data_IF_482514079232
#
_entry.id   IF_482514079232
#
_cell.length_a   1.000
_cell.length_b   1.000
_cell.length_c   1.000
_cell.angle_alpha   90.00
_cell.angle_beta   90.00
_cell.angle_gamma   90.00
#
_symmetry.space_group_name_H-M   'P 1'
#
loop_
_entity.id
_entity.type
_entity.pdbx_description
1 polymer ?
#
# COMPACT_ATOMS: atom_id res chain seq x y z
N UNK A 1 -20.76 21.01 -31.47
CA UNK A 1 -21.82 20.65 -30.31
C UNK A 1 -21.59 19.51 -29.91
N UNK A 2 -22.30 20.14 -28.27
CA UNK A 2 -21.94 19.29 -26.41
C UNK A 2 -20.58 18.66 -26.30
N UNK A 3 -19.98 19.74 -25.80
CA UNK A 3 -18.71 19.75 -24.03
C UNK A 3 -19.99 19.22 -23.39
N UNK A 4 -20.13 17.69 -23.47
CA UNK A 4 -20.64 17.12 -22.19
C UNK A 4 -19.81 18.10 -21.10
N UNK A 5 -20.58 18.00 -20.17
CA UNK A 5 -20.56 18.61 -18.75
C UNK A 5 -18.88 17.78 -18.36
N UNK A 6 -18.19 18.86 -17.76
CA UNK A 6 -16.93 18.20 -17.13
C UNK A 6 -17.34 18.32 -15.44
N UNK A 7 -17.72 17.12 -15.09
CA UNK A 7 -18.36 17.15 -13.70
C UNK A 7 -17.67 16.78 -12.45
N UNK A 8 -16.31 16.90 -12.93
CA UNK A 8 -14.96 16.03 -11.94
C UNK A 8 -13.96 16.97 -12.40
N UNK A 9 -13.37 17.70 -11.50
CA UNK A 9 -12.05 18.84 -11.96
C UNK A 9 -10.88 17.35 -11.68
N UNK A 10 -9.87 16.93 -12.16
CA UNK A 10 -9.09 15.97 -11.82
C UNK A 10 -8.66 16.45 -10.54
N UNK A 11 -8.69 17.11 -9.94
CA UNK A 11 -7.93 17.01 -8.37
C UNK A 11 -9.27 16.27 -7.76
N UNK A 12 -10.83 16.95 -7.92
CA UNK A 12 -11.67 16.11 -7.47
C UNK A 12 -12.18 14.56 -7.55
N UNK A 13 -12.03 14.52 -8.74
CA UNK A 13 -11.67 12.88 -9.04
C UNK A 13 -10.45 12.18 -8.44
N UNK A 14 -9.04 13.01 -8.12
CA UNK A 14 -8.33 12.54 -7.26
C UNK A 14 -8.86 11.82 -5.69
N UNK A 15 -9.66 12.78 -4.86
CA UNK A 15 -10.05 13.03 -3.69
C UNK A 15 -11.17 11.48 -3.64
N UNK A 16 -12.00 12.17 -4.53
CA UNK A 16 -13.29 11.17 -4.87
C UNK A 16 -12.82 9.61 -4.61
N UNK A 17 -11.83 9.33 -5.17
CA UNK A 17 -10.80 8.11 -5.56
C UNK A 17 -10.12 7.54 -4.41
N UNK A 18 -9.48 8.23 -3.63
CA UNK A 18 -8.64 8.13 -2.45
C UNK A 18 -9.75 7.93 -1.31
N UNK A 19 -11.23 8.30 -1.28
CA UNK A 19 -11.96 8.41 -0.35
C UNK A 19 -12.63 7.01 -0.29
N UNK A 20 -13.07 7.00 -1.74
CA UNK A 20 -13.67 5.81 -2.14
C UNK A 20 -12.86 4.27 -1.99
N UNK A 21 -11.58 4.23 -2.40
CA UNK A 21 -10.61 3.12 -2.24
C UNK A 21 -9.99 3.03 -0.45
N UNK A 22 -10.24 3.79 0.13
CA UNK A 22 -9.88 3.97 2.02
C UNK A 22 -11.19 3.25 2.50
N UNK A 23 -12.52 3.87 1.88
CA UNK A 23 -13.76 3.22 2.50
C UNK A 23 -13.52 1.93 2.41
N UNK A 24 -13.32 1.07 1.10
CA UNK A 24 -13.55 0.16 0.69
C UNK A 24 -12.35 -0.72 1.68
N UNK A 25 -10.88 -0.46 1.77
CA UNK A 25 -9.97 -1.09 2.51
C UNK A 25 -10.41 -1.36 4.18
N UNK A 26 -11.17 -0.20 4.57
CA UNK A 26 -10.70 0.15 6.30
C UNK A 26 -12.46 -0.90 6.59
N UNK A 27 -13.49 -0.85 5.44
CA UNK A 27 -14.63 -1.85 5.70
C UNK A 27 -14.26 -3.51 5.97
N UNK A 28 -13.40 -3.83 4.61
CA UNK A 28 -13.09 -4.73 4.25
C UNK A 28 -12.08 -5.11 5.85
N UNK A 29 -10.79 -4.67 6.08
CA UNK A 29 -10.19 -4.72 7.14
C UNK A 29 -10.66 -4.93 8.45
N UNK A 30 -11.97 -3.79 8.62
CA UNK A 30 -12.56 -3.77 10.01
C UNK A 30 -13.28 -5.11 9.88
N UNK A 31 -14.09 -5.71 9.00
CA UNK A 31 -14.81 -6.80 8.60
C UNK A 31 -14.43 -8.26 9.23
N UNK A 32 -12.81 -8.48 8.51
CA UNK A 32 -11.85 -9.43 8.78
C UNK A 32 -12.00 -9.67 10.23
N UNK A 33 -11.12 -8.41 10.86
CA UNK A 33 -10.99 -8.07 11.89
C UNK A 33 -11.41 -8.57 13.26
N UNK A 34 -13.25 -8.56 12.65
CA UNK A 34 -14.18 -8.36 13.79
C UNK A 34 -15.15 -9.99 13.80
N UNK A 35 -14.95 -10.48 12.63
CA UNK A 35 -15.30 -11.45 12.19
C UNK A 35 -14.55 -12.59 12.26
N UNK A 36 -13.11 -12.87 12.25
CA UNK A 36 -12.41 -14.16 11.96
C UNK A 36 -11.19 -13.98 13.27
N UNK A 37 -10.85 -15.24 13.77
CA UNK A 37 -9.84 -15.53 14.37
C UNK A 37 -7.67 -14.88 13.61
N UNK A 38 -7.60 -15.21 14.48
CA UNK A 38 -5.38 -15.08 13.80
C UNK A 38 -5.30 -15.93 13.29
N UNK A 39 -5.15 -16.09 11.99
CA UNK A 39 -4.83 -17.42 11.32
C UNK A 39 -5.96 -18.11 10.45
N UNK A 40 -7.23 -17.69 10.90
CA UNK A 40 -8.67 -18.71 10.11
C UNK A 40 -8.56 -18.31 8.90
N UNK A 41 -8.72 -19.11 8.01
CA UNK A 41 -8.68 -18.92 6.64
C UNK A 41 -9.75 -19.75 6.15
N UNK A 42 -10.71 -18.46 5.50
CA UNK A 42 -12.37 -18.72 4.87
C UNK A 42 -11.95 -19.59 3.48
N UNK A 43 -12.16 -20.22 3.24
CA UNK A 43 -12.43 -20.78 1.49
C UNK A 43 -13.44 -20.34 0.89
N UNK A 44 -12.56 -19.70 -0.30
CA UNK A 44 -13.76 -18.45 -0.98
C UNK A 44 -13.50 -20.02 -2.47
N UNK A 45 -12.49 -19.98 -3.17
CA UNK A 45 -12.53 -21.19 -4.36
C UNK A 45 -10.86 -21.62 -4.17
N UNK A 46 -10.80 -22.81 -4.91
CA UNK A 46 -8.99 -23.71 -4.75
C UNK A 46 -8.16 -22.65 -4.63
N UNK A 47 -8.26 -21.48 -5.39
CA UNK A 47 -7.15 -20.38 -5.87
C UNK A 47 -7.19 -19.37 -4.99
N UNK A 48 -8.60 -19.09 -4.27
CA UNK A 48 -8.46 -18.01 -4.04
C UNK A 48 -9.15 -18.44 -1.80
N UNK A 49 -8.50 -17.29 -0.91
CA UNK A 49 -8.64 -17.31 0.36
C UNK A 49 -8.94 -16.42 0.88
N UNK A 50 -9.72 -16.12 1.81
CA UNK A 50 -9.30 -14.95 2.86
C UNK A 50 -9.03 -15.06 4.03
N UNK A 51 -7.70 -15.20 4.50
CA UNK A 51 -6.84 -15.43 4.96
C UNK A 51 -6.76 -14.57 6.38
N UNK A 52 -6.62 -14.74 7.64
CA UNK A 52 -6.64 -12.95 8.40
C UNK A 52 -5.74 -13.40 8.52
N UNK A 53 -4.23 -12.48 8.23
CA UNK A 53 -2.99 -12.12 9.14
C UNK A 53 -2.54 -11.01 9.38
N UNK A 54 -2.36 -10.58 10.48
CA UNK A 54 -1.72 -9.20 11.33
C UNK A 54 -0.11 -8.94 10.41
N UNK A 55 0.23 -8.09 9.86
CA UNK A 55 1.32 -7.77 9.70
C UNK A 55 2.00 -6.58 10.09
N UNK A 56 3.34 -6.94 10.62
CA UNK A 56 3.80 -5.94 11.81
C UNK A 56 4.72 -4.93 10.74
N UNK A 57 4.74 -4.65 9.48
CA UNK A 57 5.03 -4.01 8.32
C UNK A 57 6.31 -4.80 8.18
N UNK A 58 7.05 -5.81 8.30
CA UNK A 58 8.11 -5.98 7.87
C UNK A 58 8.04 -7.19 7.28
N UNK A 59 8.75 -7.21 6.11
CA UNK A 59 8.95 -7.98 5.35
C UNK A 59 9.86 -9.19 5.47
N UNK A 60 9.56 -10.46 5.41
CA UNK A 60 10.32 -11.90 5.55
C UNK A 60 10.48 -11.39 7.98
N UNK A 61 9.80 -11.32 8.27
CA UNK A 61 10.35 -11.77 10.12
C UNK A 61 11.50 -10.77 10.14
N UNK A 62 12.07 -9.92 9.37
CA UNK A 62 13.59 -8.99 9.88
C UNK A 62 13.18 -8.43 10.87
N UNK A 63 13.73 -8.18 12.07
CA UNK A 63 12.96 -7.01 12.94
C UNK A 63 14.59 -6.26 12.94
N UNK A 64 15.38 -6.01 12.18
CA UNK A 64 16.62 -4.88 11.75
C UNK A 64 15.57 -3.45 12.18
N UNK A 65 14.36 -3.15 11.57
CA UNK A 65 14.10 -1.86 11.31
C UNK A 65 12.74 -1.72 12.64
N UNK A 66 12.90 -0.20 13.68
CA UNK A 66 11.59 -0.63 14.52
C UNK A 66 10.38 -0.14 13.44
N UNK A 67 9.46 -0.50 13.97
CA UNK A 67 8.06 -0.70 13.62
C UNK A 67 7.63 0.71 13.48
N UNK A 68 8.04 2.04 14.33
CA UNK A 68 7.57 3.74 14.52
C UNK A 68 8.36 4.04 13.16
N UNK A 69 10.24 3.68 12.90
CA UNK A 69 10.33 3.98 11.84
C UNK A 69 9.39 3.62 10.57
N UNK A 70 9.23 2.73 10.51
CA UNK A 70 8.23 2.25 9.40
C UNK A 70 7.53 2.83 9.00
N UNK A 71 6.78 3.03 10.11
CA UNK A 71 5.09 4.09 10.05
C UNK A 71 5.44 5.49 9.91
N UNK A 72 6.90 6.14 10.24
CA UNK A 72 7.05 7.59 10.09
C UNK A 72 7.98 7.22 8.47
N UNK A 73 8.26 6.17 7.81
CA UNK A 73 8.75 6.33 6.44
C UNK A 73 7.51 6.76 5.52
N UNK A 74 6.36 5.87 5.88
CA UNK A 74 5.20 5.54 5.03
C UNK A 74 4.38 7.11 5.62
N UNK A 75 4.33 7.65 6.45
CA UNK A 75 3.89 9.25 6.70
C UNK A 75 4.91 10.10 5.64
N UNK A 76 6.12 10.10 5.93
CA UNK A 76 6.93 10.96 4.63
C UNK A 76 6.80 10.27 3.05
N UNK A 77 6.46 9.62 3.00
CA UNK A 77 6.19 9.13 1.54
C UNK A 77 4.68 9.40 1.17
N UNK A 78 3.91 9.32 1.93
CA UNK A 78 2.19 9.81 1.78
C UNK A 78 2.35 11.45 1.74
N UNK A 79 3.33 12.03 1.77
CA UNK A 79 3.54 13.39 2.34
C UNK A 79 3.74 13.84 0.78
N UNK A 80 4.79 13.19 0.53
CA UNK A 80 5.63 13.72 -1.17
C UNK A 80 4.75 13.42 -1.76
N UNK A 81 3.93 12.13 -2.09
CA UNK A 81 3.05 11.32 -3.00
C UNK A 81 2.14 12.55 -3.33
N UNK A 82 1.14 13.72 -1.83
CA UNK A 82 0.02 14.00 -2.00
C UNK A 82 0.53 15.37 -2.52
N UNK A 83 1.64 15.73 -2.49
CA UNK A 83 2.29 17.11 -2.73
C UNK A 83 2.29 17.08 -4.24
N UNK A 84 2.86 15.78 -4.77
CA UNK A 84 3.03 15.59 -6.03
C UNK A 84 2.06 15.87 -7.06
N UNK A 85 1.09 14.60 -6.15
CA UNK A 85 -0.44 15.17 -6.99
C UNK A 85 -0.99 16.07 -7.27
N UNK A 86 -0.86 17.36 -5.84
CA UNK A 86 -1.18 18.58 -6.09
C UNK A 86 -0.59 19.23 -7.08
N UNK A 87 0.96 19.18 -7.23
CA UNK A 87 1.61 19.43 -8.40
C UNK A 87 1.03 19.21 -9.83
N UNK A 88 0.92 18.46 -9.87
CA UNK A 88 0.38 17.43 -11.32
C UNK A 88 -1.20 17.95 -11.64
N UNK A 89 -1.49 18.00 -10.86
CA UNK A 89 -3.11 18.39 -10.83
C UNK A 89 -3.11 19.73 -11.53
N UNK A 90 -2.50 20.37 -10.88
CA UNK A 90 -2.27 22.16 -11.28
C UNK A 90 -1.47 22.57 -12.47
N UNK A 91 -0.49 21.65 -12.95
CA UNK A 91 0.02 21.21 -14.51
C UNK A 91 -0.50 20.81 -15.46
N UNK A 92 -1.85 20.75 -15.56
CA UNK A 92 -2.65 19.73 -15.97
C UNK A 92 -2.58 18.47 -16.73
N UNK A 93 -1.72 18.00 -16.03
CA UNK A 93 -1.33 16.50 -16.79
C UNK A 93 -2.73 15.42 -17.01
N UNK A 94 -2.12 14.94 -17.68
CA UNK A 94 -3.20 13.65 -17.92
C UNK A 94 -3.65 12.52 -17.03
N UNK A 95 -5.10 13.28 -16.74
CA UNK A 95 -6.13 12.39 -15.70
C UNK A 95 -5.31 11.23 -15.34
N UNK A 96 -5.54 10.05 -16.58
CA UNK A 96 -5.36 8.88 -15.58
C UNK A 96 -3.97 9.15 -15.02
N UNK A 97 -2.72 9.59 -15.71
CA UNK A 97 -1.80 10.16 -14.71
C UNK A 97 -1.96 9.91 -13.11
N UNK A 98 -3.03 10.86 -12.93
CA UNK A 98 -3.42 11.51 -11.53
C UNK A 98 -4.16 10.38 -10.85
N UNK A 99 -5.08 9.81 -11.54
CA UNK A 99 -5.67 8.63 -11.00
C UNK A 99 -4.94 7.51 -10.84
N UNK A 100 -3.62 6.82 -11.55
CA UNK A 100 -3.24 5.63 -11.19
C UNK A 100 -2.37 6.28 -9.75
N UNK A 101 -1.50 8.12 -9.79
CA UNK A 101 -1.25 8.61 -8.24
C UNK A 101 -2.23 8.16 -6.76
N UNK A 102 -3.25 8.54 -7.42
CA UNK A 102 -4.14 8.47 -6.83
C UNK A 102 -4.53 6.65 -6.02
N UNK A 103 -4.69 6.11 -6.82
CA UNK A 103 -4.69 4.94 -6.09
C UNK A 103 -3.67 4.44 -5.55
N UNK A 104 -2.53 4.91 -5.51
CA UNK A 104 -1.23 4.35 -4.74
C UNK A 104 -1.27 5.24 -3.32
N UNK A 105 -1.65 6.64 -3.83
CA UNK A 105 -1.75 7.37 -2.55
C UNK A 105 -2.84 6.24 -1.33
N UNK A 106 -4.07 6.37 -2.15
CA UNK A 106 -5.06 5.42 -1.33
C UNK A 106 -4.84 4.26 -0.32
N UNK A 107 -3.93 3.63 -1.55
CA UNK A 107 -3.00 2.58 -0.52
C UNK A 107 -2.32 3.05 0.86
N UNK A 108 -1.43 3.31 0.50
CA UNK A 108 -0.50 3.78 1.06
C UNK A 108 -1.25 4.35 2.54
N UNK A 109 -1.76 5.29 2.71
CA UNK A 109 -3.33 6.12 3.28
C UNK A 109 -4.21 4.34 4.10
N UNK A 110 -4.45 4.01 3.55
CA UNK A 110 -5.00 3.06 3.92
C UNK A 110 -4.26 1.83 5.06
N UNK A 111 -3.21 1.43 4.47
CA UNK A 111 -2.39 1.00 5.84
C UNK A 111 -1.60 1.89 6.61
N UNK A 112 -1.38 3.16 6.48
CA UNK A 112 -1.20 4.06 7.13
C UNK A 112 -2.26 3.99 8.63
N UNK A 113 -3.65 3.97 7.96
CA UNK A 113 -4.76 4.37 9.64
C UNK A 113 -4.51 2.90 10.40
N UNK A 114 -4.24 2.10 9.29
CA UNK A 114 -4.04 0.63 10.41
C UNK A 114 -2.69 1.01 11.66
N UNK A 115 -1.87 1.37 11.35
CA UNK A 115 -0.52 1.04 11.52
C UNK A 115 -0.99 2.51 12.85
N UNK A 116 -1.49 3.69 12.67
CA UNK A 116 -1.81 4.67 13.64
C UNK A 116 -3.09 4.54 14.30
N UNK A 117 -3.90 4.08 14.08
CA UNK A 117 -5.20 4.10 14.82
C UNK A 117 -5.52 2.20 15.29
N UNK A 118 -5.13 1.17 14.67
CA UNK A 118 -5.92 -0.26 15.19
C UNK A 118 -5.24 -0.65 16.55
N UNK A 119 -4.07 -0.50 16.49
CA UNK A 119 -3.29 -0.70 18.07
C UNK A 119 -4.25 0.08 19.17
N UNK A 120 -4.50 1.44 18.65
CA UNK A 120 -5.69 1.68 20.06
C UNK A 120 -7.04 1.63 20.23
N UNK A 121 -7.38 1.20 19.05
CA UNK A 121 -8.75 1.22 19.03
C UNK A 121 -9.59 -0.51 19.07
N UNK A 122 -8.68 -1.49 19.07
CA UNK A 122 -8.71 -3.16 19.15
C UNK A 122 -8.06 -3.46 20.31
N UNK A 123 -8.80 -4.66 20.89
CA UNK A 123 -7.68 -5.66 21.49
C UNK A 123 -7.02 -6.74 20.66
N UNK A 124 -6.03 -7.23 21.24
CA UNK A 124 -5.34 -8.12 20.46
C UNK A 124 -6.02 -9.23 19.44
N UNK A 125 -5.44 -9.73 18.21
CA UNK A 125 -6.20 -10.65 18.09
C UNK A 125 -5.50 -12.09 18.14
N UNK A 126 -6.36 -12.91 18.08
CA UNK A 126 -5.53 -14.08 18.51
C UNK A 126 -6.00 -15.45 17.90
N UNK A 127 -5.42 -16.69 17.78
CA UNK A 127 -6.26 -17.92 17.16
C UNK A 127 -7.50 -18.56 17.65
N UNK A 128 -7.72 -18.05 19.03
CA UNK A 128 -9.02 -18.56 19.58
C UNK A 128 -9.81 -17.57 20.16
N UNK A 129 -10.12 -16.36 19.78
CA UNK A 129 -10.74 -15.08 20.11
C UNK A 129 -10.51 -13.93 19.01
N UNK A 130 -11.99 -13.65 18.41
CA UNK A 130 -11.92 -12.84 17.87
C UNK A 130 -11.88 -11.03 18.03
N UNK A 131 -11.50 -10.11 17.31
CA UNK A 131 -11.23 -9.02 18.38
C UNK A 131 -12.50 -8.00 18.37
N UNK A 132 -12.16 -7.19 19.14
CA UNK A 132 -13.45 -6.34 19.95
C UNK A 132 -13.02 -5.04 19.35
N UNK A 133 -13.69 -3.73 19.62
CA UNK A 133 -13.39 -2.54 19.37
C UNK A 133 -13.86 -2.10 21.36
N UNK A 134 -12.21 -1.51 21.82
CA UNK A 134 -12.11 -0.92 22.89
C UNK A 134 -12.46 0.40 23.46
N UNK A 135 -12.19 0.99 24.13
CA UNK A 135 -12.12 2.80 24.61
C UNK A 135 -10.41 2.73 23.90
N UNK A 136 -10.63 4.38 23.17
CA UNK A 136 -9.85 4.36 22.26
C UNK A 136 -7.81 4.82 23.53
N UNK A 137 -7.21 4.11 23.20
CA UNK A 137 -5.73 4.22 23.80
C UNK A 137 -5.56 3.00 25.07
N UNK A 138 -6.64 1.94 24.65
CA UNK A 138 -6.52 0.99 25.75
C UNK A 138 -6.44 -0.23 24.86
N UNK A 139 -6.25 -0.05 23.29
CA UNK A 139 -6.02 -1.41 22.50
C UNK A 139 -4.75 -2.32 22.51
N UNK A 140 -4.18 -3.25 21.90
CA UNK A 140 -3.59 -3.97 22.30
C UNK A 140 -1.50 -2.80 21.72
N UNK A 141 -1.43 -1.89 21.07
CA UNK A 141 -0.94 -1.12 20.83
C UNK A 141 -0.89 0.57 20.82
N UNK A 142 0.35 1.19 20.73
CA UNK A 142 0.19 2.44 20.81
C UNK A 142 0.19 3.16 19.86
N UNK A 143 -0.01 4.50 19.15
CA UNK A 143 -0.21 5.24 17.99
C UNK A 143 1.04 4.97 16.97
N UNK A 144 1.12 4.74 15.65
CA UNK A 144 2.10 4.41 14.90
C UNK A 144 2.54 3.05 14.99
N UNK A 145 2.00 2.06 15.82
CA UNK A 145 2.70 0.78 15.95
C UNK A 145 1.78 -0.36 16.04
N UNK A 146 0.33 0.08 15.44
CA UNK A 146 -0.70 -1.06 14.98
C UNK A 146 -0.39 -1.91 13.70
N UNK A 147 -0.91 -2.90 13.59
CA UNK A 147 -0.54 -3.61 13.03
C UNK A 147 -1.27 -3.42 11.90
N UNK A 148 -0.76 -4.13 10.51
CA UNK A 148 -1.54 -4.10 9.42
C UNK A 148 -2.31 -5.10 8.89
N UNK A 149 -3.21 -5.15 8.21
CA UNK A 149 -4.97 -6.69 8.50
C UNK A 149 -4.34 -7.05 7.28
N UNK A 150 -3.89 -8.15 6.74
CA UNK A 150 -3.82 -8.99 5.41
C UNK A 150 -5.10 -10.15 5.40
N UNK A 151 -5.47 -10.27 3.97
CA UNK A 151 -6.78 -10.96 3.94
C UNK A 151 -6.56 -11.97 2.81
N UNK A 152 -6.12 -11.39 1.81
CA UNK A 152 -5.52 -12.03 0.70
C UNK A 152 -5.35 -13.27 0.42
N UNK A 153 -5.26 -14.11 0.10
CA UNK A 153 -4.45 -15.39 -0.46
C UNK A 153 -4.54 -15.67 -1.45
N UNK A 154 -4.14 -16.17 -2.51
CA UNK A 154 -4.13 -16.61 -3.53
C UNK A 154 -2.93 -17.86 -4.06
N UNK A 155 -3.43 -19.16 -3.48
CA UNK A 155 -2.38 -19.85 -4.03
C UNK A 155 -2.55 -20.68 -5.32
N UNK A 156 -1.70 -19.83 -6.06
CA UNK A 156 -2.16 -19.73 -7.51
C UNK A 156 -1.29 -21.32 -8.21
N UNK A 157 -0.18 -22.07 -7.86
CA UNK A 157 0.45 -22.92 -8.46
C UNK A 157 1.14 -23.81 -7.28
N UNK A 158 0.66 -24.87 -6.52
CA UNK A 158 0.54 -25.86 -5.73
C UNK A 158 1.45 -27.41 -5.76
N UNK A 159 2.64 -27.35 -6.29
CA UNK A 159 2.95 -28.77 -6.37
C UNK A 159 4.03 -28.67 -5.94
N UNK A 160 4.91 -29.44 -5.60
CA UNK A 160 5.95 -30.76 -4.85
C UNK A 160 7.43 -30.23 -6.02
N UNK A 161 8.49 -29.36 -5.39
CA UNK A 161 9.52 -30.02 -5.75
C UNK A 161 9.78 -31.46 -6.07
N UNK A 162 10.72 -31.40 -7.48
CA UNK A 162 10.65 -32.65 -8.11
C UNK A 162 11.96 -33.22 -7.54
N UNK A 163 11.96 -34.37 -7.26
CA UNK A 163 13.21 -35.16 -6.17
C UNK A 163 14.53 -34.99 -5.94
N UNK A 164 14.83 -34.41 -7.65
CA UNK A 164 16.57 -34.18 -8.04
C UNK A 164 16.84 -32.71 -7.69
N UNK A 165 15.29 -31.39 -7.40
CA UNK A 165 15.69 -30.62 -7.11
C UNK A 165 16.77 -30.42 -5.54
N UNK A 166 17.97 -29.01 -5.85
CA UNK A 166 18.70 -28.59 -5.21
C UNK A 166 18.17 -28.41 -3.44
N UNK A 167 18.48 -29.38 -2.61
CA UNK A 167 18.69 -28.41 -1.07
C UNK A 167 16.60 -28.34 -1.32
N UNK A 168 15.65 -28.58 -2.24
CA UNK A 168 14.43 -28.54 -1.54
C UNK A 168 13.30 -30.00 -2.49
N UNK A 169 14.40 -30.55 -3.37
CA UNK A 169 13.24 -31.63 -3.63
C UNK A 169 12.61 -33.02 -3.14
N UNK A 170 11.43 -32.89 -2.96
CA UNK A 170 10.19 -33.14 -2.32
C UNK A 170 9.17 -32.51 -1.58
N UNK A 171 9.71 -31.45 -1.04
CA UNK A 171 9.16 -29.92 -0.41
C UNK A 171 8.02 -29.61 -1.46
N UNK A 172 6.93 -29.12 -0.36
CA UNK A 172 6.25 -28.43 -1.40
C UNK A 172 6.16 -26.69 -1.62
N UNK A 173 5.70 -26.58 -3.03
CA UNK A 173 6.26 -25.66 -3.48
C UNK A 173 4.46 -24.76 -4.01
N UNK A 174 4.83 -23.64 -3.22
CA UNK A 174 4.00 -22.21 -3.46
C UNK A 174 4.50 -21.55 -4.19
N UNK A 175 3.16 -21.08 -5.30
CA UNK A 175 4.13 -19.96 -6.19
C UNK A 175 3.04 -18.95 -6.03
N UNK A 176 3.33 -18.12 -5.14
CA UNK A 176 2.46 -16.91 -4.57
C UNK A 176 2.21 -17.46 -3.44
N UNK A 177 2.89 -17.09 -2.15
CA UNK A 177 2.77 -17.25 -0.92
C UNK A 177 2.09 -15.93 -0.22
N UNK A 178 2.61 -14.68 -0.45
CA UNK A 178 1.87 -13.38 -0.02
C UNK A 178 0.79 -13.44 0.31
N UNK A 179 0.18 -12.97 1.77
CA UNK A 179 -0.82 -12.61 2.22
C UNK A 179 -1.05 -11.10 1.96
N UNK A 180 -2.25 -10.37 1.17
CA UNK A 180 -2.22 -8.90 1.14
C UNK A 180 -3.56 -8.23 1.08
N UNK A 181 -3.38 -7.19 1.50
CA UNK A 181 -5.03 -6.24 1.50
C UNK A 181 -5.21 -5.89 0.23
N UNK A 182 -6.91 -5.05 0.48
CA UNK A 182 -6.81 -4.31 -0.44
C UNK A 182 -5.88 -2.85 -1.00
N UNK A 183 -5.49 -2.44 0.28
CA UNK A 183 -4.98 -0.84 -0.43
C UNK A 183 -3.27 -1.65 -0.74
N UNK A 184 -2.86 -2.32 -0.53
CA UNK A 184 -1.76 -3.46 -1.25
C UNK A 184 -2.51 -3.95 -2.83
N UNK A 185 -2.85 -3.96 -3.39
CA UNK A 185 -3.70 -4.47 -5.09
C UNK A 185 -3.78 -2.99 -5.11
N UNK A 186 -4.29 -2.05 -4.56
CA UNK A 186 -4.44 -0.25 -4.93
C UNK A 186 -3.44 -0.10 -5.48
N UNK A 187 -2.21 -0.23 -4.34
CA UNK A 187 -0.75 0.58 -5.19
C UNK A 187 -0.08 -0.74 -6.03
N UNK A 188 -0.20 -1.83 -5.75
CA UNK A 188 0.51 -2.69 -6.95
C UNK A 188 -0.14 -2.24 -8.59
N UNK A 189 -1.62 -2.15 -8.61
CA UNK A 189 -2.26 -1.95 -9.72
C UNK A 189 -1.73 -0.26 -10.63
N UNK A 190 -1.98 0.27 -9.34
CA UNK A 190 -1.39 1.79 -9.71
C UNK A 190 -0.09 2.33 -10.29
N UNK A 191 1.09 1.04 -9.41
CA UNK A 191 2.29 1.09 -10.11
C UNK A 191 2.16 0.71 -11.55
N UNK A 192 1.57 -0.40 -11.77
CA UNK A 192 1.97 -1.53 -12.57
C UNK A 192 1.15 -0.33 -14.09
N UNK A 193 -0.01 0.27 -13.63
CA UNK A 193 -0.75 0.98 -14.93
C UNK A 193 0.62 2.33 -15.43
N UNK A 194 0.97 3.09 -14.27
CA UNK A 194 1.97 3.69 -14.38
C UNK A 194 2.97 3.32 -15.65
N UNK A 195 3.60 2.53 -15.13
CA UNK A 195 4.91 1.75 -15.84
C UNK A 195 4.21 1.34 -17.59
N UNK A 196 3.14 0.74 -17.60
CA UNK A 196 2.25 0.40 -18.76
C UNK A 196 1.80 1.66 -19.53
N UNK A 197 1.26 2.82 -18.92
CA UNK A 197 0.64 3.63 -19.94
C UNK A 197 0.86 5.34 -19.30
N UNK A 198 2.22 5.44 -18.77
CA UNK A 198 2.24 6.31 -17.83
C UNK A 198 3.71 6.60 -18.24
N UNK A 199 4.34 6.21 -19.16
CA UNK A 199 5.98 5.72 -19.71
C UNK A 199 6.44 7.74 -19.53
N UNK A 200 5.96 8.15 -20.59
CA UNK A 200 6.24 9.47 -21.21
C UNK A 200 6.19 10.10 -19.90
N UNK A 201 4.49 10.35 -19.20
CA UNK A 201 5.19 11.16 -17.74
C UNK A 201 6.21 10.91 -16.96
N UNK A 202 6.73 9.79 -16.64
CA UNK A 202 7.76 9.16 -16.04
C UNK A 202 9.06 9.83 -16.52
N UNK A 203 9.40 9.48 -17.90
CA UNK A 203 10.44 9.87 -18.17
C UNK A 203 10.41 11.38 -18.39
N UNK A 204 9.35 12.64 -18.26
CA UNK A 204 9.72 13.24 -18.17
C UNK A 204 10.29 13.81 -17.13
N UNK A 205 9.56 13.30 -16.12
CA UNK A 205 10.08 13.93 -14.70
C UNK A 205 11.14 13.08 -14.39
N UNK A 206 11.76 12.19 -14.95
CA UNK A 206 13.64 11.59 -14.68
C UNK A 206 14.11 12.68 -15.14
N UNK A 207 13.77 13.33 -16.66
CA UNK A 207 14.67 14.15 -17.24
C UNK A 207 14.58 15.74 -16.37
N UNK A 208 13.57 15.67 -16.04
CA UNK A 208 13.19 17.07 -15.08
C UNK A 208 14.25 16.93 -13.99
N UNK A 209 14.50 15.65 -12.82
CA UNK A 209 14.76 15.07 -11.71
C UNK A 209 16.52 15.34 -12.11
N UNK A 210 16.78 14.80 -13.63
CA UNK A 210 18.27 14.60 -14.30
C UNK A 210 18.91 16.17 -14.06
N UNK A 211 17.61 17.15 -14.62
CA UNK A 211 18.14 18.82 -14.92
C UNK A 211 18.39 19.20 -13.89
N UNK A 212 17.73 19.53 -12.55
CA UNK A 212 17.49 19.82 -11.73
C UNK A 212 18.57 19.38 -10.60
N UNK A 213 19.29 18.13 -10.58
CA UNK A 213 20.75 17.85 -9.84
C UNK A 213 21.38 18.69 -10.75
N UNK A 214 21.58 18.21 -12.17
CA UNK A 214 23.26 18.99 -12.98
C UNK A 214 23.21 20.56 -12.50
N UNK A 215 22.22 21.36 -12.61
CA UNK A 215 22.15 22.76 -11.75
C UNK A 215 21.89 22.83 -10.64
N UNK A 216 22.17 22.05 -9.70
CA UNK A 216 22.72 22.35 -8.39
C UNK A 216 24.31 21.86 -8.19
N UNK A 217 24.80 21.18 -8.92
CA UNK A 217 26.13 20.48 -8.82
C UNK A 217 27.09 21.54 -9.60
N UNK A 218 26.26 22.42 -10.58
CA UNK A 218 26.95 23.30 -11.04
C UNK A 218 27.10 24.71 -10.08
N UNK A 219 26.13 24.77 -9.65
CA UNK A 219 25.89 25.77 -8.65
C UNK A 219 26.93 25.38 -7.60
N UNK A 220 26.68 24.67 -6.46
CA UNK A 220 27.64 24.22 -5.84
C UNK A 220 29.32 24.81 -6.20
N UNK A 221 29.88 24.04 -7.17
CA UNK A 221 30.98 24.02 -7.88
C UNK A 221 31.49 25.42 -7.96
N UNK A 222 31.02 26.70 -8.52
CA UNK A 222 30.87 28.12 -8.62
C UNK A 222 30.87 28.72 -7.26
N UNK A 223 30.49 28.25 -6.31
CA UNK A 223 30.47 28.85 -4.73
C UNK A 223 31.65 28.15 -4.41
N UNK A 224 32.38 27.12 -4.42
CA UNK A 224 33.87 26.67 -4.10
C UNK A 224 34.49 27.21 -4.76
N UNK A 225 34.76 27.60 -5.80
CA UNK A 225 35.49 28.63 -6.98
C UNK A 225 35.94 30.32 -6.35
N UNK A 226 35.16 30.40 -5.58
CA UNK A 226 34.81 32.06 -5.37
C UNK A 226 35.18 32.35 -3.66
#
# INVERSE_FOLDING_TARGET
MAKGKEILTDGRLAILLVIVILIIDQVIKIEVKTSMSLGEAIHVTDWFYIDFVENNGMAYGMTFINKLVLSILRLVAITVIARYIWKVVKQGMRTRYIVFLSMILAGAVGNMIDSMFYGLIFNASTPFTVASFVPFGTGYADFLTGKVVDMFYFPLIVTTYPEWFPFKGGEQFIFFSPVFNFADASISVGVVCLLLFCRKELETISLSFSRKKKNTDEEEKNTDEA
#
